data_IF_152548447687
#
_entry.id   IF_152548447687
#
_cell.length_a   1.000
_cell.length_b   1.000
_cell.length_c   1.000
_cell.angle_alpha   90.00
_cell.angle_beta   90.00
_cell.angle_gamma   90.00
#
_symmetry.space_group_name_H-M   'P 1'
#
loop_
_entity.id
_entity.type
_entity.pdbx_description
1 polymer ?
#
# COMPACT_ATOMS: atom_id res chain seq x y z
N UNK A 1 30.35 -14.08 -3.34
CA UNK A 1 28.90 -13.96 -3.77
C UNK A 1 28.20 -14.97 -3.74
N UNK A 2 27.34 -15.05 -2.74
CA UNK A 2 25.95 -16.53 -2.14
C UNK A 2 25.45 -16.22 -3.61
N UNK A 3 24.80 -17.69 -4.03
CA UNK A 3 24.39 -17.60 -4.88
C UNK A 3 22.79 -16.97 -4.46
N UNK A 4 22.23 -16.36 -5.78
CA UNK A 4 20.96 -15.79 -5.51
C UNK A 4 19.79 -16.92 -5.19
N UNK A 5 19.28 -17.21 -4.06
CA UNK A 5 18.55 -17.85 -3.30
C UNK A 5 16.65 -17.61 -4.12
N UNK A 6 16.28 -18.69 -4.08
CA UNK A 6 14.79 -18.12 -4.67
C UNK A 6 14.17 -16.49 -3.68
N UNK A 7 13.79 -15.71 -4.63
CA UNK A 7 13.34 -14.84 -4.54
C UNK A 7 12.33 -13.95 -4.46
N UNK A 8 10.88 -13.74 -3.82
CA UNK A 8 9.71 -13.28 -3.93
C UNK A 8 9.65 -12.49 -4.44
N UNK A 9 8.78 -11.79 -5.65
CA UNK A 9 8.69 -10.25 -6.22
C UNK A 9 7.06 -10.34 -6.03
N UNK A 10 6.98 -8.98 -5.68
CA UNK A 10 5.54 -8.39 -5.24
C UNK A 10 5.46 -7.42 -5.87
N UNK A 11 4.26 -7.32 -7.53
CA UNK A 11 3.88 -6.08 -7.70
C UNK A 11 2.67 -5.42 -7.16
N UNK A 12 3.02 -4.69 -6.67
CA UNK A 12 1.20 -3.39 -5.98
C UNK A 12 0.67 -2.92 -6.80
N UNK A 13 -0.52 -2.82 -6.35
CA UNK A 13 -1.26 -2.03 -7.30
C UNK A 13 -2.25 -0.83 -6.13
N UNK A 14 -1.56 0.22 -5.53
CA UNK A 14 -1.41 1.04 -4.32
C UNK A 14 -3.15 1.42 -4.26
N UNK A 15 -4.28 1.91 -5.53
CA UNK A 15 -5.82 2.15 -5.56
C UNK A 15 -6.44 0.79 -5.60
N UNK A 16 -5.64 -0.57 -5.89
CA UNK A 16 -6.77 -1.78 -5.45
C UNK A 16 -6.15 -2.10 -4.11
N UNK A 17 -5.05 -2.11 -3.29
CA UNK A 17 -4.73 -2.46 -1.97
C UNK A 17 -5.98 -1.34 -1.30
N UNK A 18 -6.13 -0.16 -1.73
CA UNK A 18 -6.94 0.90 -1.15
C UNK A 18 -8.47 0.49 -1.17
N UNK A 19 -8.49 0.38 -2.07
CA UNK A 19 -9.99 -0.42 -2.06
C UNK A 19 -10.43 -1.28 -1.54
N UNK A 20 -9.70 -2.12 -1.26
CA UNK A 20 -9.58 -3.84 -0.71
C UNK A 20 -10.10 -3.14 1.14
N UNK A 21 -9.02 -2.03 1.64
CA UNK A 21 -9.25 -1.59 2.76
C UNK A 21 -10.55 -0.82 2.94
N UNK A 22 -11.45 -0.87 2.35
CA UNK A 22 -12.59 0.28 2.22
C UNK A 22 -12.56 1.23 2.53
N UNK A 23 -11.40 2.28 1.81
CA UNK A 23 -10.89 3.50 2.43
C UNK A 23 -10.84 4.41 1.28
N UNK A 24 -10.60 5.71 0.76
CA UNK A 24 -10.22 6.38 -0.13
C UNK A 24 -9.36 5.74 -1.14
N UNK A 25 -9.66 5.32 -2.50
CA UNK A 25 -8.46 5.12 -3.44
C UNK A 25 -8.84 5.49 -4.80
N UNK A 26 -9.12 6.91 -4.83
CA UNK A 26 -9.15 7.94 -5.99
C UNK A 26 -9.00 9.53 -5.56
N UNK A 27 -8.59 10.33 -6.52
CA UNK A 27 -8.31 11.85 -6.16
C UNK A 27 -7.55 12.32 -5.28
N UNK A 28 -6.28 11.36 -4.55
CA UNK A 28 -5.74 12.17 -3.06
C UNK A 28 -3.99 12.33 -3.80
N UNK A 29 -4.17 12.63 -5.15
CA UNK A 29 -2.95 12.83 -5.97
C UNK A 29 -3.02 14.12 -6.53
N UNK A 30 -3.47 14.98 -6.16
CA UNK A 30 -3.69 16.35 -6.23
C UNK A 30 -3.33 17.42 -5.67
N UNK A 31 -2.43 18.47 -5.88
CA UNK A 31 -2.35 19.43 -5.18
C UNK A 31 -3.41 20.61 -4.74
N UNK A 32 -4.04 19.95 -3.65
CA UNK A 32 -5.14 20.05 -3.20
C UNK A 32 -5.28 19.92 -1.74
N UNK A 33 -6.11 20.65 -0.76
CA UNK A 33 -6.21 20.37 0.25
C UNK A 33 -7.15 19.35 0.93
N UNK A 34 -8.21 18.81 -0.43
CA UNK A 34 -8.90 18.12 -0.07
C UNK A 34 -8.03 16.65 -0.53
N UNK A 35 -7.48 16.61 -1.37
CA UNK A 35 -6.42 15.38 -1.72
C UNK A 35 -5.12 15.15 -0.12
N UNK A 36 -5.28 16.33 0.46
CA UNK A 36 -3.91 16.10 1.39
C UNK A 36 -4.68 15.43 2.62
N UNK A 37 -6.14 16.50 2.98
CA UNK A 37 -6.85 15.55 3.66
C UNK A 37 -7.43 13.84 3.06
N UNK A 38 -7.62 13.33 2.29
CA UNK A 38 -7.55 11.94 1.72
C UNK A 38 -6.20 11.46 2.28
N UNK A 39 -5.28 12.21 1.97
CA UNK A 39 -4.17 11.16 2.03
C UNK A 39 -4.14 10.88 4.03
N UNK A 40 -4.17 11.79 4.44
CA UNK A 40 -3.76 11.89 5.92
C UNK A 40 -5.68 10.64 6.37
N UNK A 41 -6.47 10.74 5.65
CA UNK A 41 -7.86 9.55 5.86
C UNK A 41 -6.81 8.20 5.52
N UNK A 42 -6.45 7.49 4.47
CA UNK A 42 -5.55 6.73 4.08
C UNK A 42 -4.75 5.87 4.88
N UNK A 43 -3.74 7.10 5.81
CA UNK A 43 -2.79 6.70 6.64
C UNK A 43 -3.44 6.61 7.75
N UNK A 44 -4.77 6.73 8.37
CA UNK A 44 -5.51 6.77 9.46
C UNK A 44 -5.78 4.92 9.06
N UNK A 45 -6.50 4.95 8.22
CA UNK A 45 -6.79 3.65 7.64
C UNK A 45 -5.61 2.48 7.43
N UNK A 46 -4.80 2.59 7.18
CA UNK A 46 -3.51 1.61 6.87
C UNK A 46 -3.41 1.45 8.61
N UNK A 47 -3.14 2.07 9.30
CA UNK A 47 -2.69 2.02 11.02
C UNK A 47 -3.66 1.15 11.16
N UNK A 48 -5.21 1.29 11.30
CA UNK A 48 -6.27 0.34 12.08
C UNK A 48 -6.40 -0.93 11.36
N UNK A 49 -5.47 -1.00 9.83
CA UNK A 49 -6.18 -2.10 9.55
C UNK A 49 -5.83 -3.64 10.13
N UNK A 50 -7.04 -4.44 10.54
CA UNK A 50 -7.50 -5.53 11.69
C UNK A 50 -6.53 -6.76 11.78
N UNK A 51 -5.69 -7.21 10.64
CA UNK A 51 -5.13 -8.19 10.35
C UNK A 51 -3.48 -7.90 10.31
N UNK A 52 -2.95 -6.42 10.71
CA UNK A 52 -1.62 -6.11 10.76
C UNK A 52 -1.53 -4.65 11.87
N UNK A 53 -0.80 -4.93 13.14
CA UNK A 53 -0.46 -3.45 13.65
C UNK A 53 0.60 -2.95 13.05
N UNK A 54 0.17 -1.71 12.48
CA UNK A 54 1.00 -0.99 11.40
C UNK A 54 1.16 0.40 12.28
N UNK A 55 2.73 0.80 12.61
CA UNK A 55 2.67 1.79 12.98
C UNK A 55 3.86 2.75 12.13
N UNK A 56 3.48 3.93 11.16
CA UNK A 56 3.89 4.77 10.52
C UNK A 56 4.73 5.93 11.34
N UNK A 57 5.90 6.17 10.95
CA UNK A 57 6.93 6.97 11.76
C UNK A 57 5.99 8.67 11.65
N UNK A 58 6.01 9.67 12.47
CA UNK A 58 5.71 10.83 12.25
C UNK A 58 6.56 11.59 11.29
N UNK A 59 7.71 11.77 10.60
CA UNK A 59 7.92 11.99 9.31
C UNK A 59 7.64 11.58 8.13
N UNK A 60 7.75 10.22 8.32
CA UNK A 60 6.78 9.37 6.96
C UNK A 60 5.15 9.65 6.89
N UNK A 61 4.38 10.18 8.11
CA UNK A 61 3.26 10.63 7.80
C UNK A 61 3.29 11.82 7.31
N UNK A 62 4.00 12.83 7.94
CA UNK A 62 4.43 14.31 7.20
C UNK A 62 4.54 14.49 6.31
N UNK A 63 5.34 13.97 5.41
CA UNK A 63 5.89 13.43 4.22
C UNK A 63 4.66 12.96 3.17
N UNK A 64 4.56 12.10 3.47
CA UNK A 64 3.00 11.21 2.97
C UNK A 64 2.08 12.26 2.38
N UNK A 65 1.64 12.95 3.39
CA UNK A 65 0.20 13.75 3.38
C UNK A 65 0.93 15.23 2.61
N UNK A 66 2.51 15.75 2.86
CA UNK A 66 2.38 17.02 2.00
C UNK A 66 2.59 16.74 0.16
N UNK A 67 3.31 15.17 -0.10
CA UNK A 67 3.43 14.64 -1.14
C UNK A 67 2.13 14.49 -2.22
N UNK A 68 2.27 15.82 -3.36
CA UNK A 68 1.19 16.34 -3.81
C UNK A 68 1.22 14.51 -5.06
N UNK A 69 2.35 14.28 -5.28
CA UNK A 69 1.76 13.07 -6.34
C UNK A 69 1.52 11.99 -6.09
N UNK A 70 1.32 11.46 -4.21
CA UNK A 70 1.43 10.92 -3.40
C UNK A 70 2.23 9.66 -3.51
N UNK A 71 3.31 9.77 -4.63
CA UNK A 71 4.60 8.44 -4.40
C UNK A 71 4.71 8.27 -2.71
N UNK A 72 4.93 9.31 -1.60
CA UNK A 72 5.43 8.84 -0.74
C UNK A 72 4.37 7.96 -0.02
N UNK A 73 2.76 8.43 -0.37
CA UNK A 73 1.91 8.25 0.47
C UNK A 73 2.11 6.21 -0.62
N UNK A 74 1.92 5.85 -1.92
CA UNK A 74 2.31 5.26 -2.25
C UNK A 74 3.24 3.66 -2.00
N UNK A 75 4.19 4.65 -1.48
CA UNK A 75 5.21 3.47 -0.85
C UNK A 75 5.11 3.14 0.41
N UNK A 76 4.16 3.91 1.30
CA UNK A 76 3.80 3.39 2.61
C UNK A 76 2.56 2.39 1.92
N UNK A 77 1.39 2.28 1.04
CA UNK A 77 0.30 1.26 0.76
C UNK A 77 1.05 0.02 0.67
N UNK A 78 2.37 0.27 -0.24
CA UNK A 78 3.14 -1.06 -0.83
C UNK A 78 3.93 -2.02 0.18
N UNK A 79 4.56 -0.77 1.09
CA UNK A 79 5.01 -1.58 2.63
C UNK A 79 4.00 -2.27 3.31
N UNK A 80 3.01 -2.09 3.35
CA UNK A 80 1.83 -2.53 4.23
C UNK A 80 1.41 -3.95 3.25
N UNK A 81 1.12 -3.87 1.46
CA UNK A 81 0.63 -5.01 1.01
C UNK A 81 1.45 -6.00 1.15
N UNK A 82 2.60 -5.62 0.62
CA UNK A 82 3.87 -6.26 1.04
C UNK A 82 4.14 -7.65 2.47
N UNK A 83 3.29 -6.87 3.73
CA UNK A 83 3.87 -7.17 4.81
C UNK A 83 2.28 -7.99 4.84
N UNK A 84 1.78 -7.85 4.47
CA UNK A 84 0.06 -8.64 4.25
C UNK A 84 0.64 -9.72 3.50
N UNK A 85 1.18 -10.01 2.40
CA UNK A 85 1.23 -10.98 1.41
C UNK A 85 2.37 -11.85 2.16
N UNK A 86 3.46 -10.91 3.25
CA UNK A 86 4.33 -12.03 3.70
C UNK A 86 3.86 -12.77 4.91
N UNK A 87 2.56 -12.07 5.76
CA UNK A 87 2.12 -12.57 6.68
C UNK A 87 0.99 -13.65 6.03
N UNK A 88 0.58 -14.15 5.27
CA UNK A 88 -0.04 -15.22 4.58
C UNK A 88 1.04 -15.65 3.12
N UNK A 89 2.37 -15.78 3.65
CA UNK A 89 3.49 -16.94 2.94
C UNK A 89 3.30 -16.78 1.46
N UNK A 90 2.90 -15.15 1.44
CA UNK A 90 2.96 -15.18 0.06
C UNK A 90 1.45 -15.83 -1.17
N UNK A 91 0.55 -16.41 -0.32
CA UNK A 91 -0.13 -17.43 -1.30
C UNK A 91 -1.54 -16.02 -1.70
N UNK A 92 -1.45 -16.56 -2.76
CA UNK A 92 -2.07 -15.28 -3.56
C UNK A 92 -3.93 -15.08 -3.08
N UNK A 93 -4.15 -14.22 -2.91
CA UNK A 93 -5.50 -13.74 -2.30
C UNK A 93 -6.81 -13.95 -3.98
N UNK A 94 -6.46 -13.94 -4.74
CA UNK A 94 -7.14 -14.05 -6.11
C UNK A 94 -6.26 -15.18 -7.09
N UNK A 95 -7.05 -15.78 -7.84
CA UNK A 95 -6.13 -16.72 -9.15
C UNK A 95 -5.88 -16.07 -10.20
N UNK A 96 -4.86 -16.75 -10.66
CA UNK A 96 -3.52 -15.45 -11.65
C UNK A 96 -4.74 -15.14 -12.69
N UNK A 97 -4.32 -14.20 -13.12
CA UNK A 97 -4.43 -13.36 -14.22
C UNK A 97 -3.15 -13.13 -15.40
N UNK A 98 -3.35 -13.72 -16.35
CA UNK A 98 -2.63 -13.22 -17.35
C UNK A 98 -1.69 -12.42 -18.15
N UNK A 99 -2.76 -11.08 -17.67
CA UNK A 99 -2.39 -9.48 -18.11
C UNK A 99 -1.62 -8.89 -16.50
N UNK A 100 -2.63 -9.31 -15.71
CA UNK A 100 -2.50 -8.92 -14.39
C UNK A 100 -1.73 -9.74 -13.41
N UNK A 101 -1.27 -10.44 -13.51
CA UNK A 101 -0.80 -11.91 -12.48
C UNK A 101 -1.69 -12.24 -11.45
N UNK A 102 -0.63 -12.45 -10.49
CA UNK A 102 -1.48 -12.14 -8.80
C UNK A 102 -1.92 -11.00 -7.93
N UNK A 103 -2.36 -9.93 -7.96
CA UNK A 103 -2.87 -9.05 -7.19
C UNK A 103 -2.48 -9.22 -5.69
N UNK A 104 -1.61 -8.57 -4.99
CA UNK A 104 -1.40 -9.20 -3.49
C UNK A 104 -2.20 -7.75 -2.95
N UNK A 105 -3.24 -7.71 -2.57
CA UNK A 105 -4.21 -6.20 -2.05
C UNK A 105 -4.61 -6.72 -0.58
#
# INVERSE_FOLDING_TARGET
>A
MQPAGERTVLEVYPAGTLRRLETVDEGYKEPTDEAAAARAEILAALETASDLDVAVAEPVRERAVADDGGDALDSVVAAVAAARAAAREFEPPTPFDPREGCIYV
#
